data_IF_463995363505
#
_entry.id   IF_463995363505
#
_cell.length_a   1.000
_cell.length_b   1.000
_cell.length_c   1.000
_cell.angle_alpha   90.00
_cell.angle_beta   90.00
_cell.angle_gamma   90.00
#
_symmetry.space_group_name_H-M   'P 1'
#
loop_
_entity.id
_entity.type
_entity.pdbx_description
1 polymer ?
#
# COMPACT_ATOMS: atom_id res chain seq x y z
N UNK A 1 6.39 -1.62 -0.88
CA UNK A 1 5.68 -1.17 -0.25
C UNK A 1 4.37 -0.06 -1.08
N UNK A 2 5.61 0.23 -2.26
CA UNK A 2 5.01 1.03 -3.53
C UNK A 2 3.58 0.16 -3.84
N UNK A 3 3.44 -0.76 -4.30
CA UNK A 3 1.63 -1.63 -4.40
C UNK A 3 1.08 -1.65 -3.67
N UNK A 4 1.16 -1.10 -2.48
CA UNK A 4 0.40 -1.37 -0.95
C UNK A 4 -0.20 0.03 -0.99
N UNK A 5 0.74 0.78 -0.70
CA UNK A 5 0.20 2.29 -1.16
C UNK A 5 -1.13 2.70 -2.16
N UNK A 6 -0.49 2.04 -3.34
CA UNK A 6 -1.43 2.36 -4.71
C UNK A 6 -2.73 1.76 -4.29
N UNK A 7 -2.60 0.80 -3.88
CA UNK A 7 -3.89 -0.30 -3.19
C UNK A 7 -4.98 0.59 -2.28
N UNK A 8 -3.86 1.05 -1.37
CA UNK A 8 -4.68 1.56 0.03
C UNK A 8 -5.46 3.19 -0.78
N UNK A 9 -4.80 3.94 -1.46
CA UNK A 9 -5.11 5.07 -2.23
C UNK A 9 -6.77 4.53 -2.82
N UNK A 10 -6.73 3.29 -3.65
CA UNK A 10 -7.78 2.91 -4.68
C UNK A 10 -9.11 2.74 -3.95
N UNK A 11 -8.74 1.71 -2.92
CA UNK A 11 -9.54 1.40 -2.20
C UNK A 11 -9.80 2.47 -1.02
N UNK A 12 -9.48 3.85 -0.84
CA UNK A 12 -9.58 4.68 0.09
C UNK A 12 -9.48 4.37 1.75
N UNK A 13 -8.60 3.91 2.44
CA UNK A 13 -7.98 3.70 3.35
C UNK A 13 -6.69 3.81 3.79
N UNK A 14 -6.63 3.59 4.73
CA UNK A 14 -4.91 4.00 5.71
C UNK A 14 -4.39 2.77 6.58
N UNK A 15 -3.14 2.42 6.42
CA UNK A 15 -2.76 1.72 7.02
C UNK A 15 -1.60 2.27 7.59
N UNK A 16 -1.12 1.50 8.96
CA UNK A 16 0.27 1.66 9.48
C UNK A 16 1.14 0.43 9.66
N UNK A 17 2.48 0.80 10.01
CA UNK A 17 3.61 -0.72 10.54
C UNK A 17 3.18 -0.98 11.20
N UNK A 18 2.48 -1.91 11.62
CA UNK A 18 2.40 -2.52 13.16
C UNK A 18 3.87 -3.61 13.72
N UNK A 19 4.50 -3.82 12.45
CA UNK A 19 6.20 -4.68 12.37
C UNK A 19 6.33 -4.80 11.10
N UNK A 20 7.44 -4.28 11.17
CA UNK A 20 8.53 -4.71 9.96
C UNK A 20 10.22 -5.13 10.22
N UNK A 21 10.48 -6.22 9.66
CA UNK A 21 12.04 -6.37 9.97
C UNK A 21 12.25 -7.34 8.39
N UNK A 22 13.37 -7.76 8.14
CA UNK A 22 13.81 -8.55 6.96
C UNK A 22 13.41 -9.53 6.53
N UNK A 23 12.40 -9.97 6.63
CA UNK A 23 11.70 -11.02 7.03
C UNK A 23 10.27 -11.29 7.04
N UNK A 24 9.78 -9.90 7.34
CA UNK A 24 8.08 -10.23 8.18
C UNK A 24 7.76 -8.68 7.95
N UNK A 25 6.68 -8.61 7.28
CA UNK A 25 6.01 -7.04 7.80
C UNK A 25 4.43 -7.39 8.07
N UNK A 26 4.51 -6.95 8.77
CA UNK A 26 2.94 -6.84 9.46
C UNK A 26 1.80 -5.17 9.05
N UNK A 27 0.88 -4.93 8.24
CA UNK A 27 0.41 -3.50 8.59
C UNK A 27 -0.89 -4.14 9.28
N UNK A 28 -1.58 -3.07 9.55
CA UNK A 28 -2.94 -2.88 10.11
C UNK A 28 -3.55 -0.85 9.94
N UNK A 29 -4.82 -1.05 9.83
CA UNK A 29 -5.14 -0.05 10.06
C UNK A 29 -4.80 0.87 10.92
N UNK A 30 -5.08 2.27 10.56
CA UNK A 30 -4.61 3.36 11.57
C UNK A 30 -5.37 3.49 12.68
N UNK A 31 -6.82 3.11 12.75
CA UNK A 31 -7.63 3.03 13.70
C UNK A 31 -7.28 1.73 14.27
N UNK A 32 -6.92 1.75 15.67
CA UNK A 32 -6.22 0.83 16.38
C UNK A 32 -7.21 -0.29 16.61
N UNK A 33 -8.70 -0.04 16.84
CA UNK A 33 -9.96 -1.15 16.89
C UNK A 33 -10.20 -1.78 15.49
N UNK A 34 -10.08 -1.40 14.49
CA UNK A 34 -10.25 -2.11 13.06
C UNK A 34 -9.37 -2.86 13.17
N UNK A 35 -10.52 -3.84 12.33
CA UNK A 35 -10.18 -5.58 12.25
C UNK A 35 -8.77 -5.74 10.93
N UNK A 36 -9.12 -4.81 9.86
CA UNK A 36 -7.79 -5.12 8.95
C UNK A 36 -6.54 -4.60 9.28
N UNK A 37 -5.92 -6.02 8.65
CA UNK A 37 -4.59 -6.39 8.51
C UNK A 37 -3.92 -7.30 7.96
N UNK A 38 -3.13 -6.86 7.54
CA UNK A 38 -1.95 -7.61 6.59
C UNK A 38 -0.61 -8.33 7.34
N UNK A 39 -0.52 -9.40 6.67
CA UNK A 39 0.81 -10.12 7.34
C UNK A 39 1.62 -10.50 5.33
N UNK A 40 2.63 -10.43 5.39
CA UNK A 40 3.36 -10.57 4.69
C UNK A 40 4.70 -11.25 5.06
N UNK A 41 5.19 -12.19 4.26
CA UNK A 41 6.70 -12.68 4.75
C UNK A 41 7.68 -12.87 3.40
N UNK A 42 9.09 -12.77 3.86
CA UNK A 42 9.87 -12.75 2.60
C UNK A 42 9.85 -13.97 1.75
N UNK A 43 9.71 -14.23 0.95
CA UNK A 43 10.28 -15.43 -0.22
C UNK A 43 11.95 -15.98 0.00
N UNK A 44 12.34 -17.58 0.01
CA UNK A 44 13.33 -17.56 0.44
C UNK A 44 13.95 -17.89 -0.68
N UNK A 45 15.50 -17.10 -0.74
CA UNK A 45 16.11 -17.19 -1.84
C UNK A 45 15.83 -15.32 -2.46
N UNK A 46 14.79 -14.43 -1.80
CA UNK A 46 14.49 -13.67 -2.47
C UNK A 46 14.44 -12.38 -1.72
N UNK A 47 14.26 -11.16 -2.61
CA UNK A 47 13.94 -9.74 -1.90
C UNK A 47 12.67 -9.71 -1.94
N UNK A 48 11.60 -10.57 -2.66
CA UNK A 48 9.95 -10.58 -2.38
C UNK A 48 9.41 -10.82 -1.05
N UNK A 49 8.26 -9.89 -0.77
CA UNK A 49 7.37 -10.46 -0.05
C UNK A 49 6.03 -10.85 -0.40
N UNK A 50 5.63 -11.69 0.24
CA UNK A 50 4.12 -12.61 -0.83
C UNK A 50 3.18 -12.63 1.08
N UNK A 51 1.95 -11.93 0.51
CA UNK A 51 1.05 -11.55 1.41
C UNK A 51 0.65 -13.14 1.72
N UNK A 52 0.68 -13.50 3.66
CA UNK A 52 0.36 -14.51 3.42
C UNK A 52 -0.84 -14.79 4.62
N UNK A 53 -1.25 -13.54 4.92
CA UNK A 53 -2.49 -13.85 5.31
C UNK A 53 -3.57 -11.73 5.29
N UNK A 54 -4.38 -12.28 5.04
CA UNK A 54 -5.27 -10.65 5.29
C UNK A 54 -6.77 -10.80 5.26
N UNK A 55 -6.79 -9.73 6.14
CA UNK A 55 -8.24 -9.56 7.01
C UNK A 55 -8.16 -8.22 6.61
N UNK A 56 -9.24 -8.68 4.98
CA UNK A 56 -9.86 -7.47 4.23
C UNK A 56 -11.43 -6.72 4.33
N UNK A 57 -11.91 -7.26 5.71
CA UNK A 57 -12.73 -6.16 6.05
C UNK A 57 -12.09 -5.10 7.01
N UNK A 58 -12.60 -3.94 6.68
CA UNK A 58 -12.49 -3.09 8.32
C UNK A 58 -14.07 -2.56 8.66
N UNK A 59 -13.65 -2.73 10.02
CA UNK A 59 -14.83 -2.63 11.27
C UNK A 59 -14.73 -1.06 11.56
N UNK A 60 -13.85 -0.05 11.26
CA UNK A 60 -14.24 1.40 10.99
C UNK A 60 -14.72 1.85 10.13
N UNK A 61 -15.08 2.82 9.92
CA UNK A 61 -15.57 3.92 8.51
C UNK A 61 -14.35 3.99 7.60
N UNK A 62 -14.19 3.90 6.48
CA UNK A 62 -13.07 4.30 5.72
C UNK A 62 -13.03 5.71 5.08
N UNK A 63 -14.44 5.81 4.78
CA UNK A 63 -14.88 6.68 3.77
C UNK A 63 -14.56 8.32 4.47
N UNK A 64 -14.18 8.28 6.06
CA UNK A 64 -13.39 9.66 6.68
C UNK A 64 -12.17 9.62 5.64
N UNK A 65 -11.89 10.26 4.50
CA UNK A 65 -10.53 10.36 3.91
C UNK A 65 -9.80 11.38 4.72
N UNK A 66 -9.20 11.51 5.48
CA UNK A 66 -7.75 12.40 5.67
C UNK A 66 -7.75 12.87 4.47
N UNK A 67 -7.51 14.12 4.42
CA UNK A 67 -6.67 14.91 3.06
C UNK A 67 -5.20 14.64 2.89
N UNK A 68 -4.83 14.64 4.04
CA UNK A 68 -3.31 14.19 4.68
C UNK A 68 -3.20 12.13 4.35
N UNK A 69 -3.53 11.72 3.90
CA UNK A 69 -4.09 10.53 3.45
C UNK A 69 -2.62 9.76 3.37
N UNK A 70 -2.02 9.13 4.82
CA UNK A 70 -0.30 8.71 5.06
C UNK A 70 0.14 8.02 3.66
N UNK A 71 -0.56 7.23 3.46
CA UNK A 71 0.05 6.43 2.27
C UNK A 71 -0.02 7.41 0.94
N UNK A 72 -0.31 8.85 0.54
CA UNK A 72 -0.11 9.77 -0.26
C UNK A 72 1.44 10.31 -0.46
N UNK A 73 2.49 9.67 -0.42
CA UNK A 73 2.96 10.21 -0.53
C UNK A 73 3.73 10.95 -1.97
N UNK A 74 4.72 11.89 -1.73
CA UNK A 74 5.19 12.50 -3.65
C UNK A 74 6.16 11.07 -4.45
N UNK A 75 6.37 9.92 -3.84
CA UNK A 75 7.38 9.38 -4.23
C UNK A 75 6.20 7.64 -4.87
N UNK A 76 4.82 8.05 -4.49
CA UNK A 76 3.80 7.17 -4.37
C UNK A 76 3.13 7.65 -5.52
N UNK A 77 2.56 9.11 -5.42
CA UNK A 77 2.09 9.87 -6.17
C UNK A 77 2.85 10.06 -7.49
N UNK A 78 4.01 10.20 -7.81
CA UNK A 78 5.00 10.16 -8.83
C UNK A 78 5.02 8.59 -9.08
N UNK A 79 4.96 7.61 -8.82
CA UNK A 79 4.69 6.07 -9.19
C UNK A 79 3.50 6.07 -10.12
N UNK A 80 2.44 6.70 -9.38
CA UNK A 80 1.44 6.71 -10.00
C UNK A 80 1.21 7.46 -11.57
N UNK A 81 1.54 8.73 -11.54
CA UNK A 81 1.74 9.63 -12.57
C UNK A 81 2.20 9.15 -13.78
N UNK A 82 3.93 8.46 -13.08
CA UNK A 82 5.06 8.55 -14.78
C UNK A 82 3.91 7.26 -14.83
N UNK A 83 3.62 6.05 -14.28
CA UNK A 83 3.34 4.25 -15.02
C UNK A 83 1.97 5.02 -15.69
N UNK A 84 1.49 6.26 -16.15
CA UNK A 84 0.62 7.00 -17.45
C UNK A 84 1.21 7.84 -18.91
N UNK A 85 2.89 7.75 -17.98
CA UNK A 85 3.18 8.01 -19.41
C UNK A 85 4.08 7.49 -20.13
N UNK A 86 4.19 6.26 -19.66
CA UNK A 86 5.32 5.54 -20.49
C UNK A 86 4.37 4.26 -21.94
N UNK A 87 3.38 5.63 -21.98
CA UNK A 87 2.54 4.86 -23.18
C UNK A 87 2.66 6.00 -25.12
N UNK A 88 3.55 6.86 -24.62
CA UNK A 88 3.94 7.94 -25.34
C UNK A 88 5.31 8.66 -25.40
N UNK A 89 6.08 7.92 -26.56
CA UNK A 89 7.04 7.59 -26.64
C UNK A 89 7.61 7.34 -28.51
N UNK A 90 5.80 7.18 -29.03
CA UNK A 90 5.92 7.26 -30.51
C UNK A 90 5.57 8.46 -31.12
N UNK A 91 6.65 9.11 -31.56
CA UNK A 91 6.74 10.67 -32.17
C UNK A 91 7.11 11.99 -31.48
N UNK A 92 8.56 11.65 -31.67
CA UNK A 92 9.80 12.43 -31.62
C UNK A 92 10.53 12.17 -32.81
N UNK A 93 10.62 12.85 -34.04
CA UNK A 93 11.28 12.65 -35.00
C UNK A 93 11.68 14.28 -35.34
#
# INVERSE_FOLDING_TARGET
MARLRKWALERKFEFKTLWSNKTRVILGCVDDKCSWRLRALVVPHSEFFVVRKLVDKHTCDTTHGNPNHEQATATTLASLICSGYHEKKDGLK
#
